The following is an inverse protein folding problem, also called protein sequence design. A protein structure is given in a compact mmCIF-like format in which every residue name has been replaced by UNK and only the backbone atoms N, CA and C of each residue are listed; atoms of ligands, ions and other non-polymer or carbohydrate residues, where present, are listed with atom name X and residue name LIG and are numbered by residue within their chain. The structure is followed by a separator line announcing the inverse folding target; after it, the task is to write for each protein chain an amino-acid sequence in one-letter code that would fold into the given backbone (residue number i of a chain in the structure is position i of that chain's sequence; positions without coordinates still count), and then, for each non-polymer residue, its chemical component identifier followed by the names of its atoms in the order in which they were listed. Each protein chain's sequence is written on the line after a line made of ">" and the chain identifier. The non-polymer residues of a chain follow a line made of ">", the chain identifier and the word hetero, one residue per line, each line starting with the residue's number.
data_IF_746717818680
#
_entry.id   IF_746717818680
#
_cell.length_a   1.000
_cell.length_b   1.000
_cell.length_c   1.000
_cell.angle_alpha   90.00
_cell.angle_beta   90.00
_cell.angle_gamma   90.00
#
_symmetry.space_group_name_H-M   'P 1'
#
loop_
_entity.id
_entity.type
_entity.pdbx_description
1 polymer ?
#
# COMPACT_ATOMS: atom_id res chain seq x y z
N UNK A 1 26.01 5.46 -15.91
CA UNK A 1 25.63 5.38 -17.43
C UNK A 1 24.99 6.19 -18.11
N UNK A 2 24.75 7.27 -18.76
CA UNK A 2 23.58 7.81 -19.35
C UNK A 2 22.69 7.20 -19.79
N UNK A 3 21.05 8.28 -19.07
CA UNK A 3 19.82 7.60 -19.64
C UNK A 3 19.35 7.37 -20.78
N UNK A 4 20.18 8.65 -22.01
CA UNK A 4 20.24 8.85 -23.45
C UNK A 4 21.09 8.26 -24.35
N UNK A 5 21.54 6.79 -24.77
CA UNK A 5 22.77 7.32 -25.69
C UNK A 5 22.32 6.32 -27.05
N UNK A 6 23.32 7.21 -28.11
CA UNK A 6 23.61 7.34 -29.27
C UNK A 6 24.11 5.48 -29.55
N UNK A 7 23.17 5.10 -30.73
CA UNK A 7 23.84 3.68 -31.18
C UNK A 7 23.82 3.59 -32.66
N UNK A 8 23.48 4.32 -32.94
CA UNK A 8 23.72 4.58 -34.73
C UNK A 8 23.34 5.99 -35.06
N UNK A 9 23.20 6.08 -36.55
CA UNK A 9 23.34 7.19 -37.19
C UNK A 9 21.85 8.17 -36.67
N UNK A 10 20.85 7.05 -36.96
CA UNK A 10 19.15 7.23 -36.50
C UNK A 10 18.94 6.83 -35.14
N UNK A 11 19.38 6.01 -34.41
CA UNK A 11 19.23 5.08 -33.58
C UNK A 11 19.73 5.66 -31.78
N UNK A 12 18.93 5.60 -31.10
CA UNK A 12 18.87 5.29 -29.49
C UNK A 12 18.61 4.76 -29.14
N UNK A 13 19.14 4.76 -27.92
CA UNK A 13 18.87 3.93 -26.93
C UNK A 13 18.46 4.69 -25.57
N UNK A 14 17.03 4.66 -24.42
CA UNK A 14 16.97 5.15 -23.71
C UNK A 14 17.18 4.43 -22.18
N UNK A 15 17.39 4.42 -21.19
CA UNK A 15 17.18 3.76 -20.11
C UNK A 15 16.39 4.48 -18.89
N UNK A 16 15.65 4.08 -18.49
CA UNK A 16 14.85 4.08 -16.91
C UNK A 16 14.72 3.39 -15.78
N UNK A 17 15.75 4.02 -14.54
CA UNK A 17 15.75 3.15 -13.56
C UNK A 17 14.15 3.51 -12.80
N UNK A 18 14.27 2.48 -12.16
CA UNK A 18 13.09 2.30 -11.46
C UNK A 18 12.87 1.89 -9.61
N UNK A 19 14.33 1.93 -9.56
CA UNK A 19 14.65 1.86 -8.07
C UNK A 19 15.31 0.24 -8.08
N UNK A 20 14.73 -0.18 -6.29
CA UNK A 20 15.74 -1.45 -6.20
C UNK A 20 14.13 -2.38 -6.39
N UNK A 21 14.99 -3.91 -6.47
CA UNK A 21 13.42 -4.83 -6.49
C UNK A 21 13.80 -5.46 -5.43
N UNK A 22 13.28 -6.89 -5.28
CA UNK A 22 12.69 -7.54 -3.75
C UNK A 22 14.38 -7.93 -3.80
N UNK A 23 15.27 -8.76 -4.60
CA UNK A 23 16.03 -9.31 -4.72
C UNK A 23 17.09 -8.32 -4.71
N UNK A 24 17.67 -6.77 -4.32
CA UNK A 24 18.71 -6.03 -4.02
C UNK A 24 19.11 -5.47 -5.37
N UNK A 25 18.61 -5.99 -6.72
CA UNK A 25 19.03 -5.40 -7.93
C UNK A 25 18.28 -4.52 -8.30
N UNK A 26 18.79 -3.39 -9.27
CA UNK A 26 18.24 -2.29 -9.65
C UNK A 26 17.57 -3.13 -11.15
N UNK A 27 16.52 -2.32 -10.90
CA UNK A 27 15.01 -2.51 -11.71
C UNK A 27 15.50 -1.32 -12.99
N UNK A 28 15.44 -1.46 -14.36
CA UNK A 28 15.47 -0.43 -15.08
C UNK A 28 14.67 -1.23 -16.59
N UNK A 29 13.98 0.17 -17.31
CA UNK A 29 13.44 -0.28 -18.40
C UNK A 29 14.17 0.55 -19.68
N UNK A 30 14.73 0.01 -20.89
CA UNK A 30 15.20 0.03 -21.94
C UNK A 30 14.23 0.18 -23.08
N UNK A 31 14.40 1.05 -24.23
CA UNK A 31 13.80 1.34 -25.11
C UNK A 31 14.41 1.87 -26.23
N UNK A 32 14.58 1.15 -27.36
CA UNK A 32 15.40 1.82 -28.49
C UNK A 32 14.80 2.22 -29.15
N UNK A 33 14.52 3.56 -29.96
CA UNK A 33 14.08 4.34 -30.85
C UNK A 33 15.06 4.73 -32.17
N UNK A 34 14.42 5.42 -33.07
CA UNK A 34 14.66 5.77 -33.81
C UNK A 34 14.41 7.07 -34.40
N UNK A 35 15.03 7.61 -34.26
CA UNK A 35 15.29 9.58 -34.42
C UNK A 35 16.55 10.17 -35.10
N UNK A 36 16.47 11.34 -35.87
CA UNK A 36 17.50 11.76 -36.25
C UNK A 36 18.85 13.04 -35.45
N UNK A 37 17.76 13.22 -34.27
CA UNK A 37 18.37 14.52 -33.63
C UNK A 37 17.78 14.42 -31.88
N UNK A 38 19.14 14.56 -31.68
CA UNK A 38 19.27 14.69 -29.95
C UNK A 38 17.97 15.32 -29.49
N UNK A 39 17.21 16.04 -30.35
CA UNK A 39 16.15 16.84 -29.28
C UNK A 39 14.78 16.29 -29.62
N UNK A 40 14.83 15.04 -30.81
CA UNK A 40 13.74 14.02 -30.52
C UNK A 40 14.39 13.09 -29.28
N UNK A 41 15.16 12.34 -29.34
CA UNK A 41 15.80 11.48 -28.41
C UNK A 41 14.96 11.88 -26.82
N UNK A 42 15.74 13.65 -26.58
CA UNK A 42 15.39 13.96 -25.27
C UNK A 42 13.61 14.04 -25.14
N UNK A 43 12.87 14.42 -26.26
CA UNK A 43 11.84 14.40 -26.17
C UNK A 43 10.97 12.92 -26.21
N UNK A 44 11.19 11.93 -26.77
CA UNK A 44 10.80 10.62 -26.57
C UNK A 44 11.52 9.68 -25.21
N UNK A 45 12.19 10.49 -25.07
CA UNK A 45 12.90 10.54 -23.13
C UNK A 45 12.13 10.35 -22.20
N UNK A 46 11.60 11.57 -22.71
CA UNK A 46 10.86 12.59 -21.41
C UNK A 46 9.18 11.26 -21.73
N UNK A 47 8.67 11.46 -22.93
CA UNK A 47 7.62 10.25 -22.89
C UNK A 47 7.50 8.87 -22.25
N UNK A 48 9.01 8.20 -22.53
CA UNK A 48 9.10 7.16 -22.34
C UNK A 48 9.42 7.22 -20.58
N UNK A 49 9.76 8.36 -20.04
CA UNK A 49 9.94 8.54 -18.75
C UNK A 49 8.53 8.64 -18.26
N UNK A 50 7.78 9.09 -18.42
CA UNK A 50 5.95 8.86 -17.99
C UNK A 50 5.65 8.11 -18.44
N UNK A 51 5.87 6.63 -19.54
CA UNK A 51 5.00 5.92 -19.78
C UNK A 51 5.64 5.09 -18.74
N UNK A 52 7.12 4.84 -18.47
CA UNK A 52 7.65 3.89 -17.41
C UNK A 52 7.05 4.29 -15.86
N UNK A 53 6.87 5.82 -15.57
CA UNK A 53 6.44 6.06 -14.33
C UNK A 53 5.24 5.93 -14.41
N UNK A 54 4.20 5.97 -15.06
CA UNK A 54 3.25 5.70 -15.06
C UNK A 54 3.05 4.63 -15.07
N UNK A 55 3.55 2.81 -15.89
CA UNK A 55 3.17 2.00 -15.79
C UNK A 55 3.83 1.24 -14.72
N UNK A 56 5.16 1.68 -13.90
CA UNK A 56 6.22 1.30 -12.93
C UNK A 56 5.32 1.77 -12.14
N UNK A 57 4.72 3.59 -11.94
CA UNK A 57 3.16 3.25 -10.95
C UNK A 57 2.20 2.22 -11.64
N UNK A 58 3.05 0.84 -11.40
CA UNK A 58 2.14 -0.22 -10.45
C UNK A 58 1.39 0.35 -9.49
N UNK A 59 0.13 1.42 -9.31
CA UNK A 59 -0.55 1.85 -8.64
C UNK A 59 -0.97 0.50 -7.77
N UNK A 60 -0.35 0.79 -6.40
CA UNK A 60 -1.38 -0.78 -5.72
C UNK A 60 -2.61 -1.06 -5.88
N UNK A 61 -3.31 -0.30 -7.03
CA UNK A 61 -4.91 0.19 -6.55
C UNK A 61 -5.56 -1.12 -7.57
N UNK A 62 -5.29 -2.08 -8.42
CA UNK A 62 -5.70 -3.48 -8.86
C UNK A 62 -6.08 -4.38 -7.83
N UNK A 63 -5.25 -3.83 -6.44
CA UNK A 63 -5.45 -5.16 -5.77
C UNK A 63 -6.65 -5.17 -4.71
N UNK A 64 -7.01 -6.29 -4.32
CA UNK A 64 -8.52 -6.09 -3.72
C UNK A 64 -8.17 -6.51 -2.08
N UNK A 65 -8.74 -5.73 -1.29
CA UNK A 65 -8.12 -5.94 1.21
C UNK A 65 -8.43 -7.84 0.43
N UNK A 66 -8.90 -8.29 -0.05
CA UNK A 66 -8.66 -9.65 0.19
C UNK A 66 -7.59 -10.12 -0.19
N UNK A 67 -6.77 -9.95 -1.89
CA UNK A 67 -5.46 -10.41 -2.10
C UNK A 67 -4.32 -9.61 -0.65
N UNK A 68 -4.45 -8.66 -0.46
CA UNK A 68 -3.21 -8.05 0.31
C UNK A 68 -3.40 -8.76 1.82
N UNK A 69 -4.74 -9.07 1.69
CA UNK A 69 -4.56 -9.93 3.49
C UNK A 69 -3.81 -11.19 3.46
N UNK A 70 -4.18 -12.09 2.36
CA UNK A 70 -3.26 -13.25 2.18
C UNK A 70 -1.66 -12.71 1.99
N UNK A 71 -1.21 -12.03 1.06
CA UNK A 71 0.25 -11.17 0.80
C UNK A 71 0.88 -10.86 2.53
N UNK A 72 -0.27 -10.22 3.14
CA UNK A 72 0.34 -9.85 4.79
C UNK A 72 0.37 -10.75 5.18
N UNK A 73 -0.29 -11.79 5.32
CA UNK A 73 -0.32 -13.12 6.18
C UNK A 73 0.93 -13.89 5.67
N UNK A 74 1.38 -13.80 4.48
CA UNK A 74 2.55 -15.04 4.24
C UNK A 74 3.82 -14.00 4.39
N UNK A 75 3.83 -12.99 4.37
CA UNK A 75 5.39 -11.75 3.92
C UNK A 75 5.50 -11.64 5.52
N UNK A 76 4.59 -11.25 6.09
CA UNK A 76 4.34 -10.41 7.46
C UNK A 76 4.17 -11.11 8.83
N UNK A 77 2.55 -11.85 8.92
CA UNK A 77 1.99 -12.16 10.17
C UNK A 77 2.49 -13.57 10.69
N UNK A 78 3.45 -14.40 9.77
CA UNK A 78 3.60 -15.96 10.22
C UNK A 78 5.10 -15.54 10.68
N UNK A 79 5.59 -14.60 10.24
CA UNK A 79 6.89 -14.38 10.40
C UNK A 79 7.36 -13.69 11.69
N UNK A 80 6.26 -12.25 12.00
CA UNK A 80 6.60 -11.38 13.01
C UNK A 80 5.65 -11.32 13.82
N UNK A 81 4.42 -12.62 14.04
CA UNK A 81 3.75 -12.32 14.85
C UNK A 81 3.30 -13.82 15.88
N UNK A 82 3.45 -13.53 17.36
CA UNK A 82 3.20 -14.48 18.34
C UNK A 82 1.73 -15.52 18.06
N UNK A 83 1.61 -17.00 17.95
CA UNK A 83 1.06 -17.27 17.62
C UNK A 83 -0.32 -16.83 18.12
N UNK A 84 -0.95 -16.65 19.65
CA UNK A 84 -1.88 -16.24 19.87
C UNK A 84 -2.70 -14.85 19.00
N UNK A 85 -1.41 -13.81 19.25
CA UNK A 85 -1.63 -12.81 18.19
C UNK A 85 -2.61 -12.59 17.12
N UNK A 86 -1.62 -13.77 15.87
CA UNK A 86 -2.01 -13.91 14.96
C UNK A 86 -3.21 -14.82 14.77
N UNK A 87 -3.49 -15.98 15.57
CA UNK A 87 -5.17 -16.41 15.58
C UNK A 87 -5.89 -15.55 16.02
N UNK A 88 -5.36 -14.33 16.87
CA UNK A 88 -6.80 -13.17 17.18
C UNK A 88 -7.33 -12.31 16.21
N UNK A 89 -5.91 -11.85 15.21
CA UNK A 89 -6.34 -10.82 14.32
C UNK A 89 -6.63 -11.65 13.02
N UNK A 90 -6.54 -13.28 12.96
CA UNK A 90 -6.93 -13.84 11.87
C UNK A 90 -8.47 -14.13 12.12
N UNK A 91 -8.82 -14.27 13.13
CA UNK A 91 -10.07 -14.47 13.57
C UNK A 91 -11.22 -13.07 13.48
N UNK A 92 -10.31 -12.07 13.64
CA UNK A 92 -11.37 -10.62 13.56
C UNK A 92 -11.22 -10.38 12.01
N UNK A 93 -9.90 -10.94 10.92
CA UNK A 93 -10.25 -10.93 9.63
C UNK A 93 -10.89 -11.19 9.13
N UNK A 94 -11.27 -12.96 9.58
CA UNK A 94 -12.20 -13.60 8.81
C UNK A 94 -13.63 -13.45 9.06
N UNK A 95 -14.11 -12.93 10.16
CA UNK A 95 -15.11 -12.83 10.94
C UNK A 95 -16.31 -11.51 10.54
N UNK A 96 -15.27 -10.58 10.31
CA UNK A 96 -15.58 -8.91 10.49
C UNK A 96 -14.60 -8.18 9.42
N UNK A 97 -13.84 -8.03 9.25
CA UNK A 97 -12.99 -7.32 8.26
C UNK A 97 -13.85 -7.71 6.41
N UNK A 98 -12.96 -9.07 6.20
CA UNK A 98 -13.10 -9.74 4.94
C UNK A 98 -14.50 -9.47 4.99
N UNK A 99 -16.05 -9.99 5.26
CA UNK A 99 -17.23 -9.82 5.00
C UNK A 99 -17.60 -8.94 4.47
N UNK A 100 -17.20 -7.60 5.11
CA UNK A 100 -17.28 -6.23 4.70
C UNK A 100 -16.38 -5.47 3.58
N UNK A 101 -15.20 -5.70 3.52
CA UNK A 101 -14.00 -4.84 2.60
C UNK A 101 -13.24 -6.19 1.81
N UNK A 102 -13.68 -7.25 1.36
CA UNK A 102 -12.64 -8.67 1.39
C UNK A 102 -12.63 -7.98 -0.52
N UNK A 103 -13.82 -7.77 -2.04
CA UNK A 103 -14.16 -7.30 -2.86
C UNK A 103 -13.51 -5.91 -2.77
N UNK A 104 -13.73 -4.82 -1.85
CA UNK A 104 -12.93 -3.87 -2.50
C UNK A 104 -11.50 -3.93 -2.69
N UNK A 105 -11.48 -2.68 -3.54
CA UNK A 105 -10.24 -2.25 -3.77
C UNK A 105 -9.45 -1.34 -2.56
N UNK A 106 -8.02 -1.20 -2.88
CA UNK A 106 -7.58 -0.76 -1.69
C UNK A 106 -7.71 0.56 -1.30
N UNK A 107 -7.54 0.88 -3.25
CA UNK A 107 -8.05 2.97 -3.39
C UNK A 107 -9.34 3.51 -3.28
N UNK A 108 -10.32 2.30 -2.96
CA UNK A 108 -11.73 2.45 -3.25
C UNK A 108 -12.48 2.36 -1.57
N UNK A 109 -11.35 2.25 -0.59
CA UNK A 109 -11.55 2.31 0.69
C UNK A 109 -11.71 3.93 1.39
N UNK A 110 -12.54 4.41 1.40
CA UNK A 110 -12.89 6.02 1.89
C UNK A 110 -13.11 5.77 3.01
N UNK A 111 -12.87 7.13 4.24
CA UNK A 111 -12.91 6.90 5.51
C UNK A 111 -14.60 6.79 5.47
N UNK A 112 -15.27 6.93 4.78
CA UNK A 112 -16.83 6.79 5.18
C UNK A 112 -17.30 5.57 5.23
N UNK A 113 -16.86 4.46 4.81
CA UNK A 113 -16.78 3.22 4.50
C UNK A 113 -16.24 2.55 6.29
N UNK A 114 -14.80 3.14 6.62
CA UNK A 114 -15.13 2.92 7.76
C UNK A 114 -15.48 3.32 9.04
N UNK A 115 -16.39 4.39 8.98
CA UNK A 115 -17.34 4.80 9.67
C UNK A 115 -18.65 4.37 10.02
N UNK A 116 -19.10 3.87 8.38
CA UNK A 116 -20.07 3.14 8.28
C UNK A 116 -19.88 1.40 9.00
N UNK A 117 -18.72 1.32 8.55
CA UNK A 117 -18.23 -0.55 9.20
C UNK A 117 -18.58 -0.11 10.74
N UNK A 118 -17.82 0.42 11.33
CA UNK A 118 -18.13 0.43 12.76
C UNK A 118 -19.38 1.02 13.62
N UNK A 119 -20.19 1.37 12.87
CA UNK A 119 -21.18 1.54 13.04
C UNK A 119 -22.62 0.53 12.99
N UNK A 120 -22.26 -0.25 11.96
CA UNK A 120 -22.51 -1.72 11.96
C UNK A 120 -22.33 -2.50 13.15
N UNK A 121 -21.21 -2.45 13.07
CA UNK A 121 -20.65 -3.10 14.51
C UNK A 121 -21.09 -2.66 15.91
N UNK A 122 -21.49 -1.35 16.10
CA UNK A 122 -22.33 -0.66 17.55
C UNK A 122 -23.61 -1.43 17.34
N UNK A 123 -24.27 -1.36 16.19
CA UNK A 123 -25.47 -1.85 16.26
C UNK A 123 -25.88 -2.98 16.28
N UNK A 124 -25.37 -4.01 15.36
CA UNK A 124 -25.48 -5.59 15.65
C UNK A 124 -25.02 -6.57 16.92
N UNK A 125 -24.66 -5.77 17.69
CA UNK A 125 -24.03 -5.88 19.25
C UNK A 125 -22.99 -6.94 19.45
N UNK A 126 -22.13 -6.49 18.26
CA UNK A 126 -20.76 -7.25 17.86
C UNK A 126 -20.42 -8.07 18.89
N UNK A 127 -20.64 -8.18 20.43
CA UNK A 127 -19.58 -8.94 21.14
C UNK A 127 -19.99 -10.57 20.77
N UNK A 128 -19.21 -10.99 20.25
CA UNK A 128 -19.39 -13.00 20.24
C UNK A 128 -19.85 -13.11 21.71
N UNK A 129 -19.68 -12.88 22.42
CA UNK A 129 -20.09 -12.95 23.86
C UNK A 129 -21.29 -12.33 24.51
N UNK A 130 -22.13 -12.94 24.87
CA UNK A 130 -23.90 -12.89 24.97
C UNK A 130 -23.65 -12.15 26.35
N UNK A 131 -23.25 -10.29 26.48
CA UNK A 131 -23.33 -9.81 27.79
C UNK A 131 -23.66 -8.12 26.64
N UNK A 132 -25.07 -7.57 27.19
CA UNK A 132 -25.12 -6.58 26.68
C UNK A 132 -23.80 -5.28 27.46
N UNK A 133 -23.12 -4.90 26.75
CA UNK A 133 -22.24 -3.60 27.53
C UNK A 133 -21.83 -3.25 26.28
N UNK A 134 -21.63 -1.70 26.16
CA UNK A 134 -21.34 -0.95 24.86
C UNK A 134 -19.75 -1.24 24.57
N UNK A 135 -19.24 -0.81 23.84
CA UNK A 135 -17.91 -0.71 23.48
C UNK A 135 -17.51 0.98 23.67
N UNK A 136 -17.08 0.80 25.38
CA UNK A 136 -16.56 1.83 25.57
C UNK A 136 -15.30 2.58 24.67
N UNK A 137 -15.06 2.62 23.38
CA UNK A 137 -13.78 3.57 23.47
C UNK A 137 -13.00 4.19 24.30
N UNK A 138 -11.79 3.30 25.11
CA UNK A 138 -11.20 4.92 25.76
C UNK A 138 -10.29 6.07 25.65
N UNK A 139 -10.74 6.71 25.32
CA UNK A 139 -10.42 7.80 25.95
C UNK A 139 -9.24 7.54 26.60
N UNK A 140 -8.15 7.21 26.83
CA UNK A 140 -7.16 7.88 27.25
C UNK A 140 -6.62 9.55 27.45
N UNK A 141 -7.59 9.88 27.98
CA UNK A 141 -6.96 11.58 28.69
C UNK A 141 -5.81 11.31 29.17
N UNK A 142 -4.03 11.67 28.60
CA UNK A 142 -3.27 12.31 29.20
C UNK A 142 -3.71 13.28 30.01
N UNK A 143 -3.79 13.33 31.24
CA UNK A 143 -4.13 13.60 32.54
C UNK A 143 -2.41 14.32 32.78
N UNK A 144 -2.15 15.66 32.21
CA UNK A 144 -0.79 16.13 32.46
C UNK A 144 -1.12 16.75 34.00
N UNK A 145 0.35 16.27 34.68
CA UNK A 145 0.15 15.93 36.05
C UNK A 145 1.13 17.17 36.34
N UNK A 146 1.04 18.47 36.30
CA UNK A 146 1.53 19.87 36.53
C UNK A 146 2.37 19.90 38.20
N UNK A 147 3.37 19.36 38.28
CA UNK A 147 4.40 19.04 39.62
C UNK A 147 4.80 20.90 39.78
N UNK A 148 3.95 20.92 40.51
CA UNK A 148 4.36 22.21 41.73
C UNK A 148 5.45 21.96 42.40
N UNK A 149 6.71 22.67 41.94
CA UNK A 149 7.55 22.83 43.02
C UNK A 149 7.05 24.23 44.29
N UNK A 150 7.43 23.35 45.42
CA UNK A 150 7.21 24.94 46.61
C UNK A 150 7.73 24.43 47.69
N UNK A 151 8.70 25.64 48.19
CA UNK A 151 9.40 25.44 49.19
C UNK A 151 9.69 24.58 50.24
#
# INVERSE_FOLDING_TARGET
>A
MANIQKRGENSWFLTVNIGKGHDGKYIRRTKTIHCRTKREAESEYAKFRQEVEAGEYIAPQKMTFGAFVEEWREKYAVKHLGHKTLYTYESNLKNRILPAFKNLRLEDIKPLHIVDFLSKLEKEGARGDKKKRCISFGNHSISASHTKKHL
#
